data_IF_509861835056
#
_entry.id   IF_509861835056
#
_cell.length_a   1.000
_cell.length_b   1.000
_cell.length_c   1.000
_cell.angle_alpha   90.00
_cell.angle_beta   90.00
_cell.angle_gamma   90.00
#
_symmetry.space_group_name_H-M   'P 1'
#
loop_
_entity.id
_entity.type
_entity.pdbx_description
1 polymer ?
#
# COMPACT_ATOMS: atom_id res chain seq x y z
N UNK A 1 23.68 -3.89 9.66
CA UNK A 1 23.53 -3.20 8.53
C UNK A 1 22.28 -2.38 8.58
N UNK A 2 21.92 -1.19 8.46
CA UNK A 2 21.12 -0.26 8.66
C UNK A 2 20.66 -0.32 6.78
N UNK A 3 19.34 -0.53 7.02
CA UNK A 3 18.19 -0.61 5.42
C UNK A 3 17.61 0.88 5.94
N UNK A 4 17.36 1.00 5.07
CA UNK A 4 16.18 2.58 4.97
C UNK A 4 15.28 1.81 4.58
N UNK A 5 14.02 2.11 4.88
CA UNK A 5 12.93 1.33 4.95
C UNK A 5 12.38 2.78 4.06
N UNK A 6 12.14 2.47 2.75
CA UNK A 6 11.24 2.99 1.58
C UNK A 6 9.72 3.17 1.74
N UNK A 7 9.36 3.87 1.67
CA UNK A 7 7.98 3.76 1.54
C UNK A 7 7.01 2.73 1.03
N UNK A 8 7.66 2.15 0.37
CA UNK A 8 7.68 1.12 -0.76
C UNK A 8 7.49 -0.44 -0.05
N UNK A 9 8.89 0.21 1.03
CA UNK A 9 9.05 -1.36 1.34
C UNK A 9 7.98 -1.43 2.65
N UNK A 10 7.56 -0.34 3.34
CA UNK A 10 6.62 -0.47 4.61
C UNK A 10 5.29 -0.78 3.76
N UNK A 11 5.08 -0.30 2.54
CA UNK A 11 3.91 -0.78 1.84
C UNK A 11 3.82 -2.46 2.07
N UNK A 12 4.41 -2.81 1.35
CA UNK A 12 4.96 -3.91 1.27
C UNK A 12 4.87 -4.94 2.88
N UNK A 13 5.34 -4.57 3.39
CA UNK A 13 5.70 -4.96 5.14
C UNK A 13 4.07 -5.42 5.98
N UNK A 14 3.41 -3.73 5.17
CA UNK A 14 1.85 -3.54 6.20
C UNK A 14 0.79 -4.93 5.01
N UNK A 15 1.51 -5.03 4.14
CA UNK A 15 0.44 -6.02 3.30
C UNK A 15 0.67 -7.27 3.50
N UNK A 16 1.98 -7.75 3.68
CA UNK A 16 2.17 -8.87 3.94
C UNK A 16 1.53 -9.43 5.50
N UNK A 17 0.99 -8.20 6.30
CA UNK A 17 0.12 -8.92 7.24
C UNK A 17 -0.78 -8.97 7.24
N UNK A 18 -1.63 -8.02 6.48
CA UNK A 18 -3.17 -7.45 6.39
C UNK A 18 -2.99 -7.50 4.52
N UNK A 19 -3.05 -8.91 4.04
CA UNK A 19 -3.31 -9.08 2.31
C UNK A 19 -3.77 -8.26 1.64
N UNK A 20 -5.05 -7.67 2.39
CA UNK A 20 -6.38 -6.81 2.04
C UNK A 20 -7.11 -6.14 2.77
N UNK A 21 -6.95 -4.40 2.48
CA UNK A 21 -7.00 -3.64 3.80
C UNK A 21 -7.54 -2.11 2.71
N UNK A 22 -8.60 -1.26 3.54
CA UNK A 22 -9.04 0.31 3.16
C UNK A 22 -7.87 0.88 2.77
N UNK A 23 -7.69 1.79 2.15
CA UNK A 23 -6.06 2.67 1.58
C UNK A 23 -6.22 3.57 2.32
N UNK A 24 -7.82 4.10 3.25
CA UNK A 24 -7.47 5.10 4.31
C UNK A 24 -6.94 4.11 5.66
N UNK A 25 -6.97 2.94 5.64
CA UNK A 25 -6.34 1.84 6.67
C UNK A 25 -4.57 2.40 6.72
N UNK A 26 -4.09 1.63 5.62
CA UNK A 26 -2.81 1.43 5.21
C UNK A 26 -2.28 2.99 4.97
N UNK A 27 -2.83 3.99 4.80
CA UNK A 27 -2.08 5.58 5.09
C UNK A 27 -2.19 5.18 6.49
N UNK A 28 -2.54 5.10 7.41
CA UNK A 28 -2.67 5.65 8.80
C UNK A 28 -1.59 4.61 9.80
N UNK A 29 -1.79 3.26 8.63
CA UNK A 29 -0.23 2.43 9.37
C UNK A 29 0.97 2.83 8.92
N UNK A 30 0.94 3.45 8.27
CA UNK A 30 2.28 4.17 7.34
C UNK A 30 2.25 5.11 7.90
N UNK A 31 2.12 6.06 9.35
CA UNK A 31 1.95 7.42 9.63
C UNK A 31 2.94 7.99 9.76
N UNK A 32 4.06 6.71 9.50
CA UNK A 32 5.65 8.00 9.42
C UNK A 32 6.00 8.55 7.72
N UNK A 33 5.47 8.54 7.00
CA UNK A 33 5.12 8.57 5.92
C UNK A 33 4.11 9.77 5.40
N UNK A 34 4.37 10.61 4.80
CA UNK A 34 3.12 11.60 4.13
C UNK A 34 2.03 10.81 3.55
N UNK A 35 0.74 11.72 3.45
CA UNK A 35 -0.48 10.52 3.09
C UNK A 35 0.17 10.88 1.26
N UNK A 36 0.63 11.66 0.81
CA UNK A 36 0.87 11.85 -0.60
C UNK A 36 1.72 10.74 -1.07
N UNK A 37 3.08 10.55 -0.08
CA UNK A 37 3.72 9.72 0.20
C UNK A 37 2.94 7.84 -0.56
N UNK A 38 2.25 8.04 0.62
CA UNK A 38 1.64 6.54 0.40
C UNK A 38 0.89 6.44 -0.84
N UNK A 39 0.16 7.16 -1.18
CA UNK A 39 -0.59 7.34 -2.76
C UNK A 39 0.10 7.27 -3.48
N UNK A 40 1.15 7.89 -3.84
CA UNK A 40 2.32 7.90 -4.98
C UNK A 40 2.92 5.94 -5.10
N UNK A 41 3.13 5.89 -3.69
CA UNK A 41 3.66 4.24 -3.73
C UNK A 41 2.68 3.43 -4.38
N UNK A 42 1.34 3.20 -3.75
CA UNK A 42 0.37 2.15 -3.80
C UNK A 42 0.07 2.39 -5.32
N UNK A 43 -0.27 3.85 -6.05
CA UNK A 43 -0.30 3.84 -7.37
C UNK A 43 1.07 3.46 -8.16
N UNK A 44 2.22 3.51 -7.64
CA UNK A 44 3.11 2.86 -8.83
C UNK A 44 3.62 1.50 -8.93
N UNK A 45 3.20 0.47 -7.01
CA UNK A 45 3.17 -0.91 -6.89
C UNK A 45 1.94 -1.30 -7.75
N UNK A 46 1.18 -0.57 -7.78
CA UNK A 46 -0.26 -1.17 -8.40
C UNK A 46 0.07 -1.04 -9.94
N UNK A 47 0.49 -0.08 -10.73
CA UNK A 47 1.03 -0.78 -12.15
C UNK A 47 2.08 -1.82 -12.24
N UNK A 48 2.91 -1.73 -11.11
CA UNK A 48 3.74 -3.00 -11.44
C UNK A 48 3.22 -4.30 -10.89
N UNK A 49 2.48 -4.10 -10.67
CA UNK A 49 1.12 -5.38 -10.34
C UNK A 49 1.24 -6.15 -9.26
N UNK A 50 2.18 -5.36 -8.17
CA UNK A 50 1.93 -5.71 -6.79
C UNK A 50 0.87 -5.82 -6.33
N UNK A 51 0.43 -4.25 -6.44
CA UNK A 51 -1.04 -4.04 -5.47
C UNK A 51 -1.94 -4.03 -6.51
N UNK A 52 -3.39 -4.45 -5.67
CA UNK A 52 -4.38 -4.29 -6.73
C UNK A 52 -5.51 -3.26 -6.12
N UNK A 53 -5.45 -2.16 -6.66
CA UNK A 53 -6.59 -1.06 -6.43
C UNK A 53 -8.13 -0.98 -7.03
N UNK A 54 -8.78 -1.47 -5.33
CA UNK A 54 -10.25 -1.42 -6.02
C UNK A 54 -11.26 -0.67 -5.68
N UNK A 55 -11.85 0.02 -6.09
CA UNK A 55 -12.76 1.11 -5.46
C UNK A 55 -14.49 0.36 -4.95
N UNK A 56 -13.93 0.46 -3.98
CA UNK A 56 -15.56 -0.02 -3.47
C UNK A 56 -16.63 0.69 -3.32
N UNK A 57 -16.03 2.13 -2.96
CA UNK A 57 -17.37 2.46 -2.93
C UNK A 57 -16.57 4.13 -3.55
N UNK A 58 -17.97 5.15 -3.13
CA UNK A 58 -17.53 6.62 -4.49
C UNK A 58 -16.46 7.03 -3.59
N UNK A 59 -16.31 6.48 -2.36
CA UNK A 59 -15.16 7.69 -1.96
C UNK A 59 -13.63 6.54 -1.02
N UNK A 60 -14.07 5.12 -1.41
CA UNK A 60 -13.01 4.14 -0.47
C UNK A 60 -12.53 3.02 -1.83
N UNK A 61 -11.38 3.18 -1.07
CA UNK A 61 -11.00 2.25 -1.94
C UNK A 61 -10.16 1.04 -1.19
N UNK A 62 -9.96 -0.64 -1.95
CA UNK A 62 -9.59 -1.39 -1.20
C UNK A 62 -8.02 -1.41 -1.93
N UNK A 63 -6.95 -1.88 -1.18
CA UNK A 63 -5.49 -2.41 -1.50
C UNK A 63 -5.76 -3.81 -1.16
N UNK A 64 -5.35 -5.05 -2.14
CA UNK A 64 -5.40 -5.99 -2.01
C UNK A 64 -3.43 -6.44 -2.46
N UNK A 65 -2.66 -7.06 -1.76
CA UNK A 65 -1.51 -7.37 -2.04
C UNK A 65 -1.85 -8.62 -3.64
N UNK A 66 -0.95 -8.43 -4.59
CA UNK A 66 -1.01 -9.07 -5.44
C UNK A 66 -0.29 -10.50 -5.66
N UNK A 67 -0.31 -12.23 -5.04
CA UNK A 67 0.38 -12.76 -4.89
C UNK A 67 0.68 -13.21 -6.23
N UNK A 68 2.48 -13.36 -6.70
CA UNK A 68 2.65 -13.61 -8.22
C UNK A 68 3.04 -14.89 -7.78
N UNK A 69 2.67 -15.58 -8.77
CA UNK A 69 3.84 -17.22 -8.54
C UNK A 69 4.64 -17.29 -9.27
#
# INVERSE_FOLDING_TARGET
MAVALTVSDRILEVMQRTPECKLDDLVRTCHDFSWQAVLLEVNRLSREGQLQVTLISARAFAVRLVESE
#
